data_IF_880352638099
#
_entry.id   IF_880352638099
#
_cell.length_a   1.000
_cell.length_b   1.000
_cell.length_c   1.000
_cell.angle_alpha   90.00
_cell.angle_beta   90.00
_cell.angle_gamma   90.00
#
_symmetry.space_group_name_H-M   'P 1'
#
loop_
_entity.id
_entity.type
_entity.pdbx_description
1 polymer ?
#
# COMPACT_ATOMS: atom_id res chain seq x y z
N UNK A 1 11.05 5.07 7.07
CA UNK A 1 10.92 4.52 5.59
C UNK A 1 9.83 5.97 5.62
N UNK A 2 10.36 6.63 4.38
CA UNK A 2 10.15 7.98 3.77
C UNK A 2 9.55 7.98 2.54
N UNK A 3 8.33 8.64 2.44
CA UNK A 3 7.21 8.47 1.52
C UNK A 3 6.57 9.64 0.94
N UNK A 4 7.26 10.62 0.70
CA UNK A 4 7.26 12.16 0.09
C UNK A 4 7.40 12.15 -1.46
N UNK A 5 7.88 11.27 -1.99
CA UNK A 5 8.16 11.15 -3.58
C UNK A 5 7.60 10.23 -3.76
N UNK A 6 7.23 10.52 -5.53
CA UNK A 6 6.89 9.14 -6.28
C UNK A 6 8.04 7.67 -6.43
N UNK A 7 9.35 8.21 -6.46
CA UNK A 7 10.49 7.56 -6.13
C UNK A 7 10.60 6.87 -5.50
N UNK A 8 10.31 7.00 -4.19
CA UNK A 8 10.30 6.39 -2.56
C UNK A 8 9.11 5.51 -2.40
N UNK A 9 7.98 6.35 -2.99
CA UNK A 9 6.58 5.14 -2.88
C UNK A 9 6.93 3.84 -3.91
N UNK A 10 7.64 4.11 -4.99
CA UNK A 10 7.90 3.12 -6.15
C UNK A 10 8.73 2.01 -4.96
N UNK A 11 10.08 2.55 -4.81
CA UNK A 11 11.12 1.85 -4.14
C UNK A 11 10.10 1.06 -3.33
N UNK A 12 9.68 1.30 -2.46
CA UNK A 12 8.82 1.00 -1.20
C UNK A 12 7.19 -0.06 -1.59
N UNK A 13 7.02 0.20 -3.07
CA UNK A 13 5.77 -0.29 -3.54
C UNK A 13 5.56 -1.81 -2.76
N UNK A 14 6.52 -2.93 -3.15
CA UNK A 14 5.81 -4.16 -2.18
C UNK A 14 5.87 -4.03 -0.47
N UNK A 15 6.22 -3.23 -0.15
CA UNK A 15 6.09 -2.89 1.64
C UNK A 15 4.41 -2.45 1.71
N UNK A 16 4.53 -1.67 1.16
CA UNK A 16 2.94 -0.86 0.91
C UNK A 16 2.33 -1.88 0.83
N UNK A 17 1.94 -2.66 -0.19
CA UNK A 17 1.08 -3.63 -0.44
C UNK A 17 0.69 -4.65 0.58
N UNK A 18 2.21 -4.99 0.98
CA UNK A 18 2.06 -6.26 2.01
C UNK A 18 1.44 -5.55 3.35
N UNK A 19 1.92 -4.81 4.10
CA UNK A 19 1.26 -3.79 5.39
C UNK A 19 -0.17 -3.52 5.20
N UNK A 20 -0.01 -2.08 3.86
CA UNK A 20 -1.49 -2.04 3.98
C UNK A 20 -2.67 -2.30 3.14
N UNK A 21 -2.13 -3.32 1.94
CA UNK A 21 -3.12 -4.06 0.92
C UNK A 21 -3.53 -5.29 1.71
N UNK A 22 -2.50 -6.04 1.94
CA UNK A 22 -2.97 -7.27 1.95
C UNK A 22 -3.21 -8.21 3.34
N UNK A 23 -2.16 -7.20 4.32
CA UNK A 23 -2.68 -7.01 5.76
C UNK A 23 -4.12 -6.36 6.24
N UNK A 24 -4.29 -7.44 7.27
CA UNK A 24 -5.61 -6.65 7.84
C UNK A 24 -4.92 -6.08 9.32
N UNK A 25 -3.59 -6.20 9.93
CA UNK A 25 -3.32 -5.77 10.81
C UNK A 25 -2.93 -4.00 10.99
N UNK A 26 -3.79 -3.05 11.21
CA UNK A 26 -3.86 -1.84 11.10
C UNK A 26 -2.55 -1.53 12.83
N UNK A 27 -1.39 -0.62 12.19
CA UNK A 27 -0.31 -0.71 13.09
C UNK A 27 -1.12 0.52 14.69
N UNK A 28 -0.99 0.18 15.59
CA UNK A 28 -1.84 1.39 16.75
C UNK A 28 -1.24 2.78 16.59
N UNK A 29 -2.52 3.05 16.64
CA UNK A 29 -1.79 4.46 16.62
C UNK A 29 -2.76 5.43 14.97
N UNK A 30 -3.36 4.45 14.05
CA UNK A 30 -3.97 4.73 13.24
C UNK A 30 -5.10 5.71 13.39
N UNK A 31 -5.23 6.96 13.22
CA UNK A 31 -6.45 8.21 13.13
C UNK A 31 -7.38 7.92 12.58
N UNK A 32 -7.07 6.85 11.53
CA UNK A 32 -8.50 7.17 10.71
C UNK A 32 -8.34 5.46 9.87
N UNK A 33 -9.12 4.97 9.97
CA UNK A 33 -9.21 3.66 9.41
C UNK A 33 -9.31 3.51 7.86
N UNK A 34 -7.65 2.45 7.40
CA UNK A 34 -8.19 2.15 6.04
C UNK A 34 -9.16 1.37 6.02
N UNK A 35 -10.74 2.09 5.37
CA UNK A 35 -11.80 1.06 4.61
C UNK A 35 -10.69 -0.21 3.64
N UNK A 36 -11.90 -1.09 4.04
CA UNK A 36 -11.85 -2.53 2.93
C UNK A 36 -11.51 -2.10 1.34
N UNK A 37 -12.28 -1.29 0.66
CA UNK A 37 -12.17 -0.62 -0.27
C UNK A 37 -10.85 0.23 -0.81
N UNK A 38 -10.40 0.83 0.22
CA UNK A 38 -8.94 1.46 0.03
C UNK A 38 -8.02 0.69 -0.46
N UNK A 39 -8.17 -0.60 0.52
CA UNK A 39 -7.43 -1.76 0.48
C UNK A 39 -7.47 -2.04 -0.79
N UNK A 40 -8.25 -2.69 -1.51
CA UNK A 40 -8.45 -3.29 -2.95
C UNK A 40 -7.63 -1.78 -4.20
N UNK A 41 -8.20 -1.15 -3.52
CA UNK A 41 -7.52 -0.01 -4.55
C UNK A 41 -5.63 0.11 -4.28
N UNK A 42 -5.02 -0.62 -2.97
CA UNK A 42 -3.64 -0.56 -3.03
C UNK A 42 -3.34 -2.08 -3.88
N UNK A 43 -4.66 -2.97 -3.62
CA UNK A 43 -3.47 -4.10 -4.16
C UNK A 43 -3.89 -4.11 -5.62
N UNK A 44 -4.85 -3.41 -6.43
CA UNK A 44 -5.04 -3.16 -7.83
C UNK A 44 -3.46 -2.30 -8.09
N UNK A 45 -3.16 -1.11 -7.91
CA UNK A 45 -2.40 -0.92 -8.13
C UNK A 45 -0.87 -1.56 -8.17
N UNK A 46 -0.73 -1.97 -7.30
CA UNK A 46 0.51 -2.76 -7.48
C UNK A 46 0.22 -3.97 -8.19
N UNK A 47 -0.51 -4.51 -8.16
CA UNK A 47 -1.31 -5.48 -9.39
C UNK A 47 -0.84 -5.34 -10.99
N UNK A 48 -0.93 -4.52 -11.35
CA UNK A 48 -1.42 -3.75 -12.47
C UNK A 48 0.38 -3.27 -12.40
N UNK A 49 0.89 -2.69 -11.61
CA UNK A 49 2.34 -2.48 -12.21
C UNK A 49 3.08 -3.22 -11.97
N UNK A 50 2.78 -4.49 -11.69
CA UNK A 50 3.40 -5.42 -11.86
C UNK A 50 3.49 -6.46 -13.16
N UNK A 51 1.92 -6.73 -13.57
CA UNK A 51 1.32 -7.17 -14.71
C UNK A 51 1.59 -6.09 -16.31
N UNK A 52 2.22 -5.03 -15.67
CA UNK A 52 2.14 -4.11 -17.04
C UNK A 52 3.76 -4.38 -17.06
N UNK A 53 4.64 -5.34 -16.82
CA UNK A 53 5.83 -5.52 -16.89
C UNK A 53 6.25 -7.07 -17.45
#
# INVERSE_FOLDING_TARGET
>A
VKLETDAEIAAHAREIYIQAGRSHAMPPGNVSAITPEERRLLVAWYESAIASK
#
